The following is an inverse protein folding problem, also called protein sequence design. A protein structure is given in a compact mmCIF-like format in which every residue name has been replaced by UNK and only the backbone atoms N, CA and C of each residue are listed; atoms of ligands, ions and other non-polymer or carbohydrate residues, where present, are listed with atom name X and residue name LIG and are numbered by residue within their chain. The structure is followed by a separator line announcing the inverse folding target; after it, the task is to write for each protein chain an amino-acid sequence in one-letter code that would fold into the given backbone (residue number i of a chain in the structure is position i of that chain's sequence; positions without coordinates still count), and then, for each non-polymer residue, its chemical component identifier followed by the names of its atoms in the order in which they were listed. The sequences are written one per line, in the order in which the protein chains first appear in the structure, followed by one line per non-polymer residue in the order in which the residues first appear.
data_IF_975866698397
#
_entry.id   IF_975866698397
#
_cell.length_a   1.000
_cell.length_b   1.000
_cell.length_c   1.000
_cell.angle_alpha   90.00
_cell.angle_beta   90.00
_cell.angle_gamma   90.00
#
_symmetry.space_group_name_H-M   'P 1'
#
loop_
_entity.id
_entity.type
_entity.pdbx_description
1 polymer ?
#
# COMPACT_ATOMS: atom_id res chain seq x y z
N UNK A 1 8.67 -4.43 3.13
CA UNK A 1 8.94 -2.95 2.73
C UNK A 1 8.37 -2.37 4.85
N UNK A 2 7.02 -3.38 4.82
CA UNK A 2 6.47 -2.63 6.30
C UNK A 2 7.54 -3.00 7.33
N UNK A 3 8.16 -4.09 7.60
CA UNK A 3 8.93 -4.56 8.71
C UNK A 3 10.24 -3.37 8.64
N UNK A 4 10.77 -3.12 7.41
CA UNK A 4 11.36 -1.65 7.09
C UNK A 4 11.04 -0.78 7.70
N UNK A 5 10.04 -0.41 7.73
CA UNK A 5 9.56 0.89 7.93
C UNK A 5 9.43 1.14 9.34
N UNK A 6 8.70 -0.19 10.03
CA UNK A 6 8.57 -0.02 11.64
C UNK A 6 9.85 -0.10 12.02
N UNK A 7 11.04 -0.85 11.59
CA UNK A 7 12.08 -1.38 12.48
C UNK A 7 12.28 0.30 12.60
N UNK A 8 12.50 1.27 11.37
CA UNK A 8 12.95 2.35 11.42
C UNK A 8 12.10 3.49 11.99
N UNK A 9 11.03 3.33 12.32
CA UNK A 9 10.38 4.31 13.15
C UNK A 9 10.84 4.02 14.75
N UNK A 10 10.84 2.90 15.06
CA UNK A 10 11.46 2.45 16.60
C UNK A 10 12.73 2.63 16.85
N UNK A 11 13.09 2.88 15.98
CA UNK A 11 14.69 3.34 16.03
C UNK A 11 14.34 4.65 16.26
N UNK A 12 13.90 5.53 15.35
CA UNK A 12 13.75 7.01 15.55
C UNK A 12 13.44 7.60 16.63
N UNK A 13 12.40 6.30 17.33
CA UNK A 13 11.30 7.25 18.23
C UNK A 13 10.83 6.06 19.11
N UNK A 14 10.30 6.61 20.26
CA UNK A 14 9.53 5.67 20.99
C UNK A 14 8.24 5.45 21.07
N UNK A 15 7.52 5.70 19.64
CA UNK A 15 6.28 5.32 19.21
C UNK A 15 5.86 3.78 19.10
N UNK A 16 4.64 3.73 20.06
CA UNK A 16 4.34 1.89 19.77
C UNK A 16 3.80 1.65 18.63
N UNK A 17 4.22 0.55 18.09
CA UNK A 17 4.28 0.65 16.19
C UNK A 17 3.45 -0.77 16.17
N UNK A 18 2.18 -0.98 16.01
CA UNK A 18 1.77 -2.32 15.42
C UNK A 18 1.69 -2.24 14.01
N UNK A 19 1.80 -3.87 13.67
CA UNK A 19 1.98 -3.78 12.58
C UNK A 19 0.90 -5.26 11.84
N UNK A 20 0.52 -4.57 10.97
CA UNK A 20 -0.69 -5.56 10.21
C UNK A 20 -0.24 -5.67 8.61
N UNK A 21 -1.53 -6.84 8.22
CA UNK A 21 -1.59 -7.08 6.84
C UNK A 21 -2.92 -6.98 6.67
N UNK A 22 -3.27 -6.58 5.69
CA UNK A 22 -4.48 -6.50 4.51
C UNK A 22 -4.19 -7.52 3.49
N UNK A 23 -5.52 -8.34 2.84
CA UNK A 23 -5.34 -9.09 1.89
C UNK A 23 -6.60 -8.93 0.79
N UNK A 24 -6.76 -8.69 0.08
CA UNK A 24 -8.23 -8.16 -1.21
C UNK A 24 -8.05 -8.77 -2.35
N UNK A 25 -9.07 -9.52 -2.85
CA UNK A 25 -9.15 -9.64 -4.28
C UNK A 25 -9.23 -8.43 -5.58
N UNK A 26 -8.23 -8.47 -6.03
CA UNK A 26 -7.43 -7.28 -7.13
C UNK A 26 -8.85 -6.92 -7.62
N UNK A 27 -9.38 -7.66 -8.24
CA UNK A 27 -10.22 -7.81 -9.37
C UNK A 27 -11.49 -7.60 -8.79
N UNK A 28 -11.84 -8.39 -8.11
CA UNK A 28 -13.66 -8.36 -7.08
C UNK A 28 -13.54 -7.80 -5.55
N UNK A 29 -13.04 -6.89 -5.22
CA UNK A 29 -12.83 -6.72 -4.24
C UNK A 29 -13.97 -6.38 -2.70
N UNK A 30 -15.26 -6.75 -3.91
CA UNK A 30 -16.15 -6.85 -3.12
C UNK A 30 -17.36 -7.71 -2.81
N UNK A 31 -16.81 -8.83 -4.05
CA UNK A 31 -17.10 -10.24 -4.29
C UNK A 31 -16.12 -11.30 -3.44
N UNK A 32 -15.34 -11.31 -2.42
CA UNK A 32 -14.73 -11.96 -1.91
C UNK A 32 -14.28 -11.27 -0.68
N UNK A 33 -14.15 -12.22 0.53
CA UNK A 33 -13.49 -11.81 2.00
C UNK A 33 -12.41 -11.25 1.69
N UNK A 34 -12.34 -9.61 2.27
CA UNK A 34 -11.54 -8.97 2.94
C UNK A 34 -10.69 -9.38 4.42
N UNK A 35 -9.79 -9.62 4.46
CA UNK A 35 -8.77 -10.27 5.54
C UNK A 35 -7.75 -8.86 6.15
N UNK A 36 -7.90 -8.52 7.26
CA UNK A 36 -6.76 -7.67 8.30
C UNK A 36 -6.78 -8.54 9.21
N UNK A 37 -5.71 -8.16 9.26
CA UNK A 37 -4.93 -9.27 10.71
C UNK A 37 -4.85 -8.26 12.20
N UNK A 38 -5.41 -6.90 11.99
CA UNK A 38 -5.57 -6.22 13.03
C UNK A 38 -6.90 -5.89 13.19
N UNK A 39 -7.33 -6.01 14.65
CA UNK A 39 -8.29 -5.71 14.71
C UNK A 39 -8.89 -4.06 14.94
N UNK A 40 -10.56 -4.49 14.31
CA UNK A 40 -10.64 -2.52 14.21
C UNK A 40 -10.71 -1.85 15.55
N UNK A 41 -10.65 -2.32 16.78
CA UNK A 41 -10.46 -1.90 17.85
C UNK A 41 -9.14 -1.76 18.27
N UNK A 42 -8.50 -2.10 17.42
CA UNK A 42 -6.82 -1.79 17.88
C UNK A 42 -6.55 0.08 17.03
N UNK A 43 -7.49 0.03 15.84
CA UNK A 43 -7.14 1.41 14.97
C UNK A 43 -7.96 2.48 15.54
N UNK A 44 -9.04 2.60 16.35
CA UNK A 44 -9.76 3.71 17.13
C UNK A 44 -8.65 4.41 17.63
N UNK A 45 -8.80 5.71 17.26
CA UNK A 45 -7.60 6.83 17.45
C UNK A 45 -6.41 6.67 17.62
N UNK A 46 -5.85 6.02 16.60
CA UNK A 46 -4.41 5.85 16.60
C UNK A 46 -4.03 6.70 14.93
N UNK A 47 -3.02 6.79 14.68
CA UNK A 47 -2.88 7.41 13.17
C UNK A 47 -2.22 5.98 12.40
N UNK A 48 -2.81 5.92 11.68
CA UNK A 48 -2.80 4.44 10.82
C UNK A 48 -1.89 4.68 8.97
N UNK A 49 -1.15 4.11 8.70
CA UNK A 49 -0.79 3.80 7.49
C UNK A 49 -0.75 3.14 6.95
N UNK A 50 -1.49 3.19 5.73
CA UNK A 50 -1.81 2.00 4.61
C UNK A 50 -0.45 2.01 3.61
N UNK A 51 0.00 0.94 3.64
CA UNK A 51 1.25 0.64 3.10
C UNK A 51 1.26 -0.11 1.46
N UNK A 52 1.43 0.44 0.11
CA UNK A 52 1.46 -0.37 -0.80
C UNK A 52 2.70 -0.28 -1.37
N UNK A 53 3.21 -1.53 -2.42
CA UNK A 53 4.36 -1.68 -3.44
C UNK A 53 3.90 -0.42 -4.29
N UNK A 54 3.01 -0.83 -5.19
CA UNK A 54 2.63 0.42 -6.79
C UNK A 54 1.25 0.17 -6.60
N UNK A 55 1.02 1.72 -6.47
CA UNK A 55 -0.01 2.28 -6.25
C UNK A 55 -0.36 2.18 -8.26
N UNK A 56 -1.09 1.76 -8.95
CA UNK A 56 -1.88 1.75 -10.25
C UNK A 56 -3.34 2.19 -10.40
N UNK A 57 -3.91 1.70 -10.59
CA UNK A 57 -5.61 2.14 -10.76
C UNK A 57 -6.10 3.06 -9.30
N UNK A 58 -5.41 2.91 -7.89
CA UNK A 58 -5.97 3.32 -6.27
C UNK A 58 -7.06 2.17 -6.31
N UNK A 59 -7.57 0.77 -6.81
CA UNK A 59 -8.59 0.28 -6.17
C UNK A 59 -7.83 -0.30 -4.89
N UNK A 60 -6.99 -0.60 -5.06
CA UNK A 60 -6.78 -1.49 -3.69
C UNK A 60 -6.58 -0.63 -2.47
N UNK A 61 -5.71 0.74 -2.74
CA UNK A 61 -6.01 1.80 -1.59
C UNK A 61 -7.00 2.29 -1.40
N UNK A 62 -8.16 2.54 -1.81
CA UNK A 62 -9.16 3.40 -2.03
C UNK A 62 -10.17 2.06 -0.95
N UNK A 63 -9.67 0.86 -1.02
CA UNK A 63 -11.00 -0.18 -0.49
C UNK A 63 -10.33 -0.44 0.84
N UNK A 64 -8.96 -0.43 0.95
CA UNK A 64 -8.04 -0.32 2.02
C UNK A 64 -8.42 0.24 3.12
N UNK A 65 -8.33 2.06 2.58
CA UNK A 65 -8.89 2.96 3.20
C UNK A 65 -10.23 2.46 4.02
N UNK A 66 -11.22 2.44 3.19
CA UNK A 66 -12.77 1.82 3.24
C UNK A 66 -12.63 1.15 4.24
N UNK A 67 -12.17 0.17 4.47
CA UNK A 67 -12.06 -1.11 5.66
C UNK A 67 -10.94 -0.28 7.33
N UNK A 68 -10.11 0.47 6.50
CA UNK A 68 -9.73 1.03 8.20
C UNK A 68 -10.48 2.01 8.88
N UNK A 69 -11.54 2.97 8.15
CA UNK A 69 -11.85 3.67 8.53
C UNK A 69 -12.79 2.89 9.26
N UNK A 70 -13.62 1.78 9.15
CA UNK A 70 -14.72 1.03 10.20
C UNK A 70 -14.12 0.98 11.25
N UNK A 71 -12.79 0.68 11.94
CA UNK A 71 -12.08 1.10 13.23
C UNK A 71 -11.97 1.88 13.57
N UNK A 72 -12.24 3.75 13.13
CA UNK A 72 -12.32 5.04 13.86
C UNK A 72 -10.87 5.33 13.95
N UNK A 73 -10.22 4.89 13.00
CA UNK A 73 -8.62 5.75 13.30
C UNK A 73 -8.95 7.24 13.02
N UNK A 74 -7.88 7.81 14.27
CA UNK A 74 -7.56 9.42 14.51
C UNK A 74 -7.15 10.18 12.66
N UNK A 75 -6.51 9.38 12.08
CA UNK A 75 -5.81 9.91 10.74
C UNK A 75 -5.56 8.41 9.92
N UNK A 76 -5.72 9.00 8.67
CA UNK A 76 -5.20 7.28 7.73
C UNK A 76 -4.18 7.99 6.97
N UNK A 77 -3.03 7.70 6.58
CA UNK A 77 -1.97 8.28 5.19
C UNK A 77 -1.95 7.25 4.94
N UNK A 78 -1.30 7.64 3.38
CA UNK A 78 -1.01 6.22 2.41
C UNK A 78 0.35 6.36 1.70
N UNK A 79 0.81 5.31 1.83
CA UNK A 79 2.49 5.38 1.68
C UNK A 79 2.59 3.92 0.21
N UNK A 80 3.30 4.67 -0.86
CA UNK A 80 3.54 3.17 -1.89
C UNK A 80 5.15 3.63 -2.38
N UNK A 81 5.65 2.34 -2.68
CA UNK A 81 7.15 2.75 -3.37
C UNK A 81 6.99 3.15 -4.56
N UNK A 82 6.27 2.91 -5.66
CA UNK A 82 5.81 3.23 -7.05
C UNK A 82 4.46 4.32 -7.13
N UNK A 83 4.90 5.12 -7.67
CA UNK A 83 3.39 5.35 -8.61
C UNK A 83 3.14 5.30 -9.82
N UNK A 84 2.62 4.93 -10.76
CA UNK A 84 2.25 4.90 -12.30
C UNK A 84 1.80 5.74 -12.61
N UNK A 85 0.95 6.57 -12.29
CA UNK A 85 0.02 7.61 -12.53
C UNK A 85 -1.02 7.38 -13.17
N UNK A 86 -1.71 6.19 -13.17
CA UNK A 86 -2.98 5.40 -14.09
C UNK A 86 -3.90 5.49 -13.38
N UNK A 87 -4.75 5.92 -12.45
CA UNK A 87 -5.20 6.11 -11.47
C UNK A 87 -6.63 6.13 -12.29
N UNK A 88 -7.75 5.30 -11.97
CA UNK A 88 -9.20 4.87 -12.23
C UNK A 88 -9.93 5.39 -11.05
N UNK A 89 -9.69 5.23 -9.37
CA UNK A 89 -9.81 6.04 -9.12
C UNK A 89 -9.41 7.49 -7.91
N UNK A 90 -10.15 7.90 -7.83
CA UNK A 90 -9.93 9.25 -6.49
C UNK A 90 -9.01 9.39 -5.44
N UNK A 91 -8.12 8.92 -5.74
CA UNK A 91 -6.86 8.69 -4.33
C UNK A 91 -5.62 8.69 -4.86
N UNK A 92 -4.51 9.17 -4.16
CA UNK A 92 -3.16 9.74 -3.79
C UNK A 92 -2.63 8.68 -3.24
N UNK A 93 -1.19 8.76 -2.82
CA UNK A 93 -0.52 8.45 -2.00
C UNK A 93 0.20 9.71 -1.34
N UNK A 94 0.27 9.67 -0.01
CA UNK A 94 0.94 11.09 0.93
C UNK A 94 2.55 10.67 0.79
N UNK A 95 2.45 9.66 0.69
CA UNK A 95 4.29 9.12 0.62
C UNK A 95 4.41 8.63 -0.78
N UNK A 96 5.75 8.96 -1.58
CA UNK A 96 5.56 8.15 -2.70
C UNK A 96 7.01 8.36 -2.60
N UNK A 97 7.87 6.59 -3.28
CA UNK A 97 9.36 6.97 -3.27
C UNK A 97 9.69 7.25 -4.48
N UNK A 98 8.86 6.63 -5.31
CA UNK A 98 9.22 7.26 -7.30
C UNK A 98 7.69 6.67 -7.86
N UNK A 99 7.72 8.15 -9.05
CA UNK A 99 6.62 8.38 -9.52
C UNK A 99 7.23 7.86 -11.02
N UNK A 100 6.65 6.60 -11.75
CA UNK A 100 6.97 6.57 -12.91
C UNK A 100 5.87 6.59 -14.02
N UNK A 101 6.06 7.29 -15.10
CA UNK A 101 5.26 7.32 -16.18
C UNK A 101 5.06 6.23 -17.29
N UNK A 102 4.45 5.23 -17.16
CA UNK A 102 4.34 3.82 -17.89
C UNK A 102 3.53 3.85 -18.96
N UNK A 103 3.70 3.10 -19.83
CA UNK A 103 2.62 2.72 -21.01
C UNK A 103 1.42 1.72 -21.02
N UNK A 104 0.15 1.76 -21.12
CA UNK A 104 -0.88 1.00 -20.71
C UNK A 104 -0.20 -0.46 -21.08
N UNK A 105 0.75 -1.10 -21.67
CA UNK A 105 1.26 -2.47 -21.74
C UNK A 105 2.44 -2.17 -21.25
N UNK A 106 2.99 -1.73 -20.14
CA UNK A 106 3.83 -1.68 -19.10
C UNK A 106 3.29 -2.35 -18.14
N UNK A 107 4.11 -3.10 -17.18
CA UNK A 107 4.21 -3.50 -15.42
C UNK A 107 5.31 -3.28 -15.18
N UNK A 108 4.79 -2.74 -13.91
CA UNK A 108 5.83 -1.90 -12.96
C UNK A 108 5.75 -3.90 -12.17
N UNK A 109 7.17 -4.60 -11.61
CA UNK A 109 7.53 -5.34 -11.23
C UNK A 109 8.54 -5.19 -9.82
N UNK A 110 8.19 -5.50 -8.76
CA UNK A 110 8.88 -4.78 -7.43
C UNK A 110 9.60 -5.98 -6.62
N UNK A 111 11.03 -5.63 -6.84
CA UNK A 111 11.55 -7.21 -6.22
C UNK A 111 12.09 -6.26 -4.61
N UNK A 112 11.86 -7.05 -3.33
CA UNK A 112 11.76 -6.73 -2.19
C UNK A 112 12.48 -8.35 -1.55
N UNK A 113 13.01 -8.78 -2.02
CA UNK A 113 13.47 -10.01 -1.82
C UNK A 113 14.92 -9.80 -0.85
N UNK A 114 15.61 -8.75 -1.32
CA UNK A 114 16.84 -8.17 -0.68
C UNK A 114 16.86 -6.63 0.25
N UNK A 115 16.84 -7.22 1.35
CA UNK A 115 16.53 -6.15 1.99
C UNK A 115 17.63 -4.40 1.86
N UNK A 116 18.44 -5.14 1.10
CA UNK A 116 19.47 -3.88 1.45
C UNK A 116 19.26 -3.24 -0.29
N UNK A 117 18.76 -3.83 -1.01
CA UNK A 117 18.48 -3.48 -2.60
C UNK A 117 16.97 -4.15 -3.36
N UNK A 118 16.57 -3.08 -3.08
CA UNK A 118 14.91 -2.93 -3.43
C UNK A 118 14.97 -2.94 -4.95
N UNK A 119 14.52 -3.30 -5.87
CA UNK A 119 14.42 -3.07 -7.12
C UNK A 119 13.30 -2.87 -7.98
N UNK A 120 13.16 -2.13 -9.15
CA UNK A 120 12.58 -2.01 -9.54
C UNK A 120 12.59 -1.90 -11.16
N UNK A 121 11.60 -3.02 -11.83
CA UNK A 121 11.76 -3.28 -12.94
C UNK A 121 9.95 -3.15 -13.61
N UNK A 122 10.44 -2.05 -14.80
CA UNK A 122 9.38 -1.63 -16.01
C UNK A 122 9.61 -2.91 -17.33
N UNK A 123 8.84 -4.01 -17.08
CA UNK A 123 8.16 -4.96 -17.72
C UNK A 123 7.02 -4.61 -18.85
N UNK A 124 7.81 -5.16 -20.03
CA UNK A 124 6.59 -4.88 -21.16
C UNK A 124 5.56 -6.11 -21.63
N UNK A 125 4.23 -6.13 -21.58
CA UNK A 125 4.07 -7.52 -22.24
C UNK A 125 3.43 -7.69 -23.37
N UNK A 126 4.15 -8.33 -23.91
CA UNK A 126 4.12 -8.64 -25.58
C UNK A 126 2.48 -8.69 -26.08
N UNK A 127 1.93 -8.09 -26.87
CA UNK A 127 0.71 -8.02 -27.32
C UNK A 127 0.90 -8.96 -28.36
N UNK A 128 0.35 -9.92 -28.25
CA UNK A 128 0.23 -11.47 -29.12
C UNK A 128 -0.83 -11.08 -30.29
#
# INVERSE_FOLDING_TARGET
MREALARRLRELSSIDVIEGSMSMHKDAPLDHPFSCDVDAGQLEGRIVFLIDDVLNSGRTLIHGVQHLLLGRPREVHTAVLVDRKHRSFPIRADFCGLTLSTQLNEHIAVDLSDTNCATVHVERTQAF
#
